data_IF_913696531316
#
_entry.id   IF_913696531316
#
_cell.length_a   1.000
_cell.length_b   1.000
_cell.length_c   1.000
_cell.angle_alpha   90.00
_cell.angle_beta   90.00
_cell.angle_gamma   90.00
#
_symmetry.space_group_name_H-M   'P 1'
#
loop_
_entity.id
_entity.type
_entity.pdbx_description
1 polymer ?
#
# COMPACT_ATOMS: atom_id res chain seq x y z
N UNK A 1 -11.55 -8.85 -9.53
CA UNK A 1 -11.44 -10.24 -7.95
C UNK A 1 -10.34 -10.27 -7.53
N UNK A 2 -10.22 -9.22 -6.81
CA UNK A 2 -8.66 -8.95 -5.64
C UNK A 2 -9.12 -10.52 -4.71
N UNK A 3 -9.78 -11.09 -4.65
CA UNK A 3 -10.30 -12.13 -3.88
C UNK A 3 -9.42 -13.44 -4.06
N UNK A 4 -9.31 -13.64 -5.03
CA UNK A 4 -8.51 -14.82 -5.33
C UNK A 4 -7.22 -14.91 -6.01
N UNK A 5 -6.52 -13.33 -5.48
CA UNK A 5 -5.20 -13.25 -6.36
C UNK A 5 -4.27 -13.61 -5.18
N UNK A 6 -4.64 -13.35 -4.11
CA UNK A 6 -3.75 -13.95 -2.51
C UNK A 6 -3.65 -15.49 -2.76
N UNK A 7 -4.87 -16.27 -2.94
CA UNK A 7 -4.23 -17.91 -3.45
C UNK A 7 -3.69 -18.14 -4.35
N UNK A 8 -3.72 -17.88 -5.71
CA UNK A 8 -3.19 -18.02 -6.72
C UNK A 8 -1.78 -17.39 -6.58
N UNK A 9 -1.30 -16.56 -5.88
CA UNK A 9 0.17 -15.73 -6.05
C UNK A 9 1.28 -16.58 -5.12
N UNK A 10 1.34 -17.65 -4.96
CA UNK A 10 2.27 -18.60 -4.28
C UNK A 10 3.12 -19.34 -5.09
N UNK A 11 2.65 -19.13 -6.41
CA UNK A 11 3.54 -20.45 -7.42
C UNK A 11 4.00 -19.32 -8.70
N UNK A 12 3.67 -18.35 -8.88
CA UNK A 12 4.07 -17.85 -10.37
C UNK A 12 4.51 -16.34 -10.61
N UNK A 13 5.92 -15.86 -10.06
CA UNK A 13 6.28 -14.78 -10.65
C UNK A 13 5.90 -13.87 -11.59
N UNK A 14 5.58 -14.30 -13.26
CA UNK A 14 4.91 -13.06 -14.17
C UNK A 14 3.61 -12.51 -13.44
N UNK A 15 3.15 -13.65 -12.86
CA UNK A 15 1.10 -12.82 -11.93
C UNK A 15 1.87 -12.13 -11.32
N UNK A 16 2.85 -11.85 -10.23
CA UNK A 16 3.40 -10.91 -9.08
C UNK A 16 3.77 -9.43 -10.03
N UNK A 17 4.09 -9.80 -10.91
CA UNK A 17 4.12 -8.38 -12.05
C UNK A 17 3.26 -7.75 -13.19
N UNK A 18 2.29 -8.36 -13.01
CA UNK A 18 0.88 -7.72 -13.81
C UNK A 18 0.07 -7.61 -12.70
N UNK A 19 -0.08 -7.89 -11.30
CA UNK A 19 -0.54 -7.36 -10.27
C UNK A 19 0.51 -6.47 -10.05
N UNK A 20 1.36 -6.11 -9.83
CA UNK A 20 2.06 -4.56 -9.75
C UNK A 20 1.48 -3.53 -10.41
N UNK A 21 1.52 -3.84 -11.85
CA UNK A 21 0.75 -3.02 -12.76
C UNK A 21 -0.18 -2.46 -12.90
N UNK A 22 -1.12 -3.55 -12.34
CA UNK A 22 -2.35 -3.25 -12.09
C UNK A 22 -2.85 -2.20 -10.54
N UNK A 23 -1.83 -2.60 -9.48
CA UNK A 23 -1.80 -1.80 -8.87
C UNK A 23 -1.12 -0.57 -8.38
N UNK A 24 -0.08 -0.33 -9.34
CA UNK A 24 0.33 0.49 -10.01
C UNK A 24 -0.58 2.01 -10.83
N UNK A 25 -1.46 1.14 -11.76
CA UNK A 25 -2.60 1.91 -12.84
C UNK A 25 -3.51 2.65 -11.02
N UNK A 26 -3.99 1.76 -10.80
CA UNK A 26 -5.18 1.92 -9.51
C UNK A 26 -4.55 2.87 -8.58
N UNK A 27 -3.03 2.86 -8.44
CA UNK A 27 -2.63 4.22 -7.38
C UNK A 27 -2.27 5.39 -8.26
N UNK A 28 -2.34 5.09 -9.71
CA UNK A 28 -2.41 6.42 -10.55
C UNK A 28 -4.05 7.14 -10.66
N UNK A 29 -4.97 6.01 -11.04
CA UNK A 29 -6.01 6.90 -10.80
C UNK A 29 -7.16 7.74 -10.33
N UNK A 30 -6.02 7.96 -9.19
CA UNK A 30 -6.81 9.05 -8.03
C UNK A 30 -8.36 8.48 -7.47
N UNK A 31 -8.74 7.19 -7.74
CA UNK A 31 -10.30 6.88 -7.30
C UNK A 31 -10.29 6.10 -5.98
N UNK A 32 -10.66 6.95 -5.11
CA UNK A 32 -10.10 6.01 -3.26
C UNK A 32 -10.48 5.24 -3.04
N UNK A 33 -11.89 4.46 -3.83
CA UNK A 33 -11.79 2.91 -4.11
C UNK A 33 -10.85 2.17 -4.35
N UNK A 34 -10.72 2.26 -5.55
CA UNK A 34 -9.90 1.30 -6.68
C UNK A 34 -8.16 1.66 -5.24
N UNK A 35 -7.79 2.95 -5.08
CA UNK A 35 -6.62 2.88 -4.29
C UNK A 35 -6.74 1.65 -2.64
N UNK A 36 -8.13 1.95 -2.28
CA UNK A 36 -7.85 1.39 -1.07
C UNK A 36 -8.05 0.01 -1.13
N UNK A 37 -8.54 -0.44 -2.39
CA UNK A 37 -8.54 -1.94 -2.84
C UNK A 37 -7.53 -2.77 -3.09
N UNK A 38 -6.31 -1.65 -3.93
CA UNK A 38 -5.05 -1.71 -3.97
C UNK A 38 -4.03 -2.31 -2.42
N UNK A 39 -4.46 -0.74 -2.16
CA UNK A 39 -3.33 -0.85 -0.54
C UNK A 39 -3.42 -2.19 -0.07
N UNK A 40 -5.25 -2.50 0.49
CA UNK A 40 -5.25 -3.48 1.03
C UNK A 40 -4.86 -4.54 0.70
N UNK A 41 -4.95 -4.91 -0.82
CA UNK A 41 -4.04 -6.10 -1.66
C UNK A 41 -2.68 -6.55 -1.10
N UNK A 42 -1.77 -5.21 -0.94
CA UNK A 42 -0.39 -5.05 -0.88
C UNK A 42 -0.41 -5.83 0.51
N UNK A 43 -1.38 -4.92 1.57
CA UNK A 43 -1.26 -5.76 2.67
C UNK A 43 -1.26 -6.94 3.12
N UNK A 44 -2.52 -7.50 2.63
CA UNK A 44 -3.13 -9.11 2.15
C UNK A 44 -1.41 -9.83 1.50
N UNK A 45 -0.63 -9.79 1.07
CA UNK A 45 0.16 -10.41 0.37
C UNK A 45 1.46 -9.98 0.48
N UNK A 46 1.61 -11.19 1.85
CA UNK A 46 3.49 -10.85 2.12
C UNK A 46 4.46 -11.60 1.25
N UNK A 47 4.50 -10.97 0.41
CA UNK A 47 5.27 -10.81 -0.51
C UNK A 47 6.52 -9.90 -0.76
N UNK A 48 7.77 -10.38 -0.19
CA UNK A 48 8.75 -9.09 -0.50
C UNK A 48 9.20 -8.51 -1.55
N UNK A 49 8.95 -9.32 -2.53
CA UNK A 49 9.25 -8.67 -3.62
C UNK A 49 8.36 -7.63 -4.42
N UNK A 50 7.25 -7.87 -3.99
CA UNK A 50 5.95 -6.73 -3.64
C UNK A 50 6.11 -5.28 -3.13
N UNK A 51 6.33 -5.82 -1.99
CA UNK A 51 6.94 -4.94 -0.71
C UNK A 51 7.91 -4.00 -1.19
N UNK A 52 9.13 -4.21 -1.87
CA UNK A 52 10.18 -3.22 -2.26
C UNK A 52 9.66 -2.57 -3.51
N UNK A 53 8.81 -2.93 -4.32
CA UNK A 53 8.05 -2.24 -5.79
C UNK A 53 7.16 -1.10 -5.14
N UNK A 54 6.64 -0.83 -3.81
CA UNK A 54 5.85 -0.08 -3.52
C UNK A 54 6.15 0.87 -1.84
N UNK A 55 7.14 0.19 -1.04
CA UNK A 55 7.22 0.90 -0.14
C UNK A 55 7.98 2.34 -0.45
N UNK A 56 8.94 2.65 -1.53
CA UNK A 56 8.87 4.21 -1.89
C UNK A 56 8.15 4.71 -2.50
N UNK A 57 7.05 4.32 -2.92
CA UNK A 57 6.09 4.93 -3.53
C UNK A 57 4.35 5.32 -2.81
N UNK A 58 4.06 4.44 -1.64
CA UNK A 58 3.20 4.79 -0.47
C UNK A 58 3.42 6.05 0.17
N UNK A 59 4.61 6.04 0.51
CA UNK A 59 4.77 7.43 1.53
C UNK A 59 4.70 8.40 0.71
N UNK A 60 4.87 8.46 -0.68
CA UNK A 60 4.90 9.91 -1.71
C UNK A 60 3.26 9.88 -2.01
N UNK A 61 2.80 8.69 -2.33
CA UNK A 61 1.43 8.85 -2.51
C UNK A 61 0.57 9.55 -1.46
N UNK A 62 0.55 9.47 -0.06
CA UNK A 62 0.13 9.59 1.19
C UNK A 62 0.36 11.12 1.40
N UNK A 63 1.67 11.08 0.81
CA UNK A 63 1.86 13.52 1.20
C UNK A 63 1.15 13.80 -0.39
N UNK A 64 0.09 13.26 -0.95
CA UNK A 64 -1.01 13.89 -1.63
C UNK A 64 -1.96 14.57 -1.08
N UNK A 65 -2.28 15.67 -0.97
CA UNK A 65 -3.44 16.44 -0.24
C UNK A 65 -4.45 16.25 -0.64
N UNK A 66 -4.37 15.56 -2.19
CA UNK A 66 -6.38 15.43 -2.44
C UNK A 66 -6.34 14.12 -2.14
N UNK A 67 -6.66 13.21 -1.32
CA UNK A 67 -6.61 11.78 -1.39
C UNK A 67 -7.85 12.11 0.10
N UNK A 68 -8.81 10.91 0.23
CA UNK A 68 -9.76 10.88 1.18
C UNK A 68 -9.11 10.21 2.38
N UNK A 69 -9.44 10.98 3.89
CA UNK A 69 -8.74 10.41 4.77
C UNK A 69 -8.59 8.62 5.33
N UNK A 70 -10.01 8.14 4.66
CA UNK A 70 -10.00 6.95 4.75
C UNK A 70 -9.29 5.99 4.01
N UNK A 71 -8.55 6.51 2.99
CA UNK A 71 -7.51 5.99 1.69
C UNK A 71 -6.29 6.31 2.94
N UNK A 72 -6.42 7.56 3.11
CA UNK A 72 -5.25 7.60 4.03
C UNK A 72 -4.34 6.84 5.28
N UNK A 73 -5.77 6.39 5.89
CA UNK A 73 -5.58 5.45 7.11
C UNK A 73 -5.29 4.16 6.44
N UNK A 74 -5.67 3.85 5.53
CA UNK A 74 -5.69 2.33 4.79
C UNK A 74 -3.83 2.44 3.95
N UNK A 75 -3.35 3.76 3.66
CA UNK A 75 -1.86 4.15 3.43
C UNK A 75 -1.65 3.51 4.51
N UNK A 76 -1.67 4.66 5.59
CA UNK A 76 -0.88 4.67 7.24
C UNK A 76 -0.46 2.70 7.78
N UNK A 77 -1.77 2.19 7.11
CA UNK A 77 -1.95 0.73 7.80
C UNK A 77 -0.71 -0.15 7.28
N UNK A 78 -1.29 -0.19 5.60
CA UNK A 78 -0.42 -0.52 4.75
C UNK A 78 1.30 -0.58 4.85
N UNK A 79 1.82 0.86 5.18
CA UNK A 79 3.51 1.50 5.23
C UNK A 79 3.66 0.29 6.88
N UNK A 80 2.98 0.44 7.65
CA UNK A 80 3.04 -0.41 9.00
C UNK A 80 3.43 -1.37 9.02
N UNK A 81 2.49 -2.24 8.07
CA UNK A 81 2.74 -3.89 7.65
C UNK A 81 3.67 -3.97 7.12
N UNK A 82 4.11 -2.98 6.20
CA UNK A 82 5.19 -3.06 5.09
C UNK A 82 6.51 -2.96 6.16
N UNK A 83 6.63 -2.52 7.15
CA UNK A 83 7.69 -2.09 8.18
C UNK A 83 7.94 -2.92 8.94
N UNK A 84 6.62 -3.42 8.84
CA UNK A 84 6.66 -4.69 10.05
C UNK A 84 7.27 -6.10 9.76
N UNK A 85 7.13 -6.38 8.05
CA UNK A 85 7.51 -7.24 7.22
C UNK A 85 9.12 -7.20 7.62
N UNK A 86 9.03 -6.47 6.94
CA UNK A 86 10.91 -5.68 5.90
C UNK A 86 11.46 -4.36 6.77
N UNK A 87 12.03 -4.57 7.95
CA UNK A 87 12.24 -2.61 8.17
C UNK A 87 13.39 -2.24 7.47
N UNK A 88 13.88 -3.29 6.84
CA UNK A 88 14.96 -2.95 5.77
C UNK A 88 14.82 -2.16 4.74
N UNK A 89 13.47 -2.16 4.29
CA UNK A 89 12.93 -1.86 2.84
C UNK A 89 12.00 -0.68 3.01
N UNK A 90 12.17 -0.03 4.67
CA UNK A 90 11.10 1.24 4.69
C UNK A 90 12.18 1.89 5.30
N UNK A 91 12.75 2.70 4.28
CA UNK A 91 13.98 4.30 5.42
C UNK A 91 12.49 4.64 6.09
N UNK A 92 12.98 5.04 7.09
CA UNK A 92 12.69 5.69 8.30
C UNK A 92 12.91 7.66 7.60
N UNK A 93 11.54 7.60 7.39
CA UNK A 93 11.78 9.03 6.34
C UNK A 93 10.60 10.28 6.78
N UNK A 94 10.33 10.95 5.95
CA UNK A 94 9.11 12.26 6.27
C UNK A 94 7.77 12.02 6.37
N UNK A 95 7.28 10.42 6.41
CA UNK A 95 6.19 9.88 6.29
C UNK A 95 6.00 9.31 7.57
N UNK A 96 6.83 9.12 8.75
CA UNK A 96 6.77 8.29 10.08
C UNK A 96 5.34 9.69 10.77
N UNK A 97 5.87 11.21 10.74
CA UNK A 97 5.22 11.93 11.62
C UNK A 97 3.56 12.06 10.93
N UNK A 98 3.64 12.26 9.28
CA UNK A 98 1.97 12.11 8.58
C UNK A 98 1.47 10.80 9.30
N UNK A 99 1.89 9.83 9.25
CA UNK A 99 1.50 8.65 9.34
C UNK A 99 0.91 8.53 11.09
N UNK A 100 1.61 8.87 11.69
CA UNK A 100 1.34 9.08 13.79
C UNK A 100 -0.07 10.13 13.43
N UNK A 101 0.11 11.31 12.79
CA UNK A 101 -1.07 11.86 12.70
C UNK A 101 -2.27 11.93 11.94
N UNK A 102 -2.46 10.74 10.92
CA UNK A 102 -3.58 10.17 10.40
C UNK A 102 -3.69 9.10 11.31
N UNK A 103 -3.08 8.27 11.98
CA UNK A 103 -3.88 7.23 12.96
C UNK A 103 -3.83 7.86 14.28
N UNK A 104 -3.99 8.96 14.50
CA UNK A 104 -4.43 9.42 15.71
C UNK A 104 -5.59 10.22 15.21
N UNK A 105 -5.62 10.73 14.27
CA UNK A 105 -6.85 11.40 13.62
C UNK A 105 -7.94 9.80 13.62
N UNK A 106 -8.69 9.94 14.53
CA UNK A 106 -9.71 9.21 14.49
C UNK A 106 -10.90 10.32 13.76
N UNK A 107 -11.17 9.58 13.02
CA UNK A 107 -12.37 10.55 12.32
C UNK A 107 -13.57 10.27 13.32
N UNK A 108 -14.15 11.58 13.71
CA UNK A 108 -15.08 11.79 14.55
C UNK A 108 -16.28 11.40 13.66
#
# INVERSE_FOLDING_TARGET
GYLFIPVLLKSNSKLIHLINNVIKNDLASQNPTFMGLALHCIASVDNCGMAKAFTGKIPKVLMTRDIMDSVKQSMALCVLHLYRMSPDLVPMGDWTSPVVYFLNNQHL
#
